data_IF_738627218988
#
_entry.id   IF_738627218988
#
_cell.length_a   1.000
_cell.length_b   1.000
_cell.length_c   1.000
_cell.angle_alpha   90.00
_cell.angle_beta   90.00
_cell.angle_gamma   90.00
#
_symmetry.space_group_name_H-M   'P 1'
#
loop_
_entity.id
_entity.type
_entity.pdbx_description
1 polymer ?
#
# COMPACT_ATOMS: atom_id res chain seq x y z
N UNK A 1 -35.60 -42.91 -56.22
CA UNK A 1 -36.15 -41.73 -56.39
C UNK A 1 -37.09 -41.66 -55.44
N UNK A 2 -36.97 -40.84 -53.58
CA UNK A 2 -37.60 -39.51 -53.47
C UNK A 2 -36.64 -39.07 -52.50
N UNK A 3 -37.58 -37.90 -52.58
CA UNK A 3 -36.44 -36.07 -51.44
C UNK A 3 -37.45 -36.32 -50.67
N UNK A 4 -36.64 -36.75 -48.88
CA UNK A 4 -37.48 -35.95 -47.92
C UNK A 4 -36.32 -34.78 -47.36
N UNK A 5 -37.15 -33.26 -47.25
CA UNK A 5 -36.47 -32.82 -47.20
C UNK A 5 -35.96 -32.30 -45.55
N UNK A 6 -34.79 -32.03 -45.04
CA UNK A 6 -34.67 -31.59 -43.37
C UNK A 6 -35.08 -30.29 -43.39
N UNK A 7 -35.32 -29.50 -42.26
CA UNK A 7 -36.00 -28.31 -41.83
C UNK A 7 -34.33 -27.63 -41.38
N UNK A 8 -34.86 -26.40 -42.35
CA UNK A 8 -33.50 -25.56 -42.12
C UNK A 8 -33.83 -24.82 -40.42
N UNK A 9 -32.49 -25.20 -39.72
CA UNK A 9 -32.27 -24.41 -38.27
C UNK A 9 -31.54 -22.76 -38.72
N UNK A 10 -33.11 -21.97 -39.00
CA UNK A 10 -32.82 -20.20 -38.64
C UNK A 10 -32.16 -20.41 -37.15
N UNK A 11 -31.12 -20.34 -36.53
CA UNK A 11 -30.52 -19.68 -35.05
C UNK A 11 -29.49 -19.68 -34.91
N UNK A 12 -28.24 -18.95 -35.68
CA UNK A 12 -27.08 -18.91 -35.76
C UNK A 12 -26.75 -17.60 -35.60
N UNK A 13 -27.52 -16.76 -36.33
CA UNK A 13 -27.10 -14.95 -36.40
C UNK A 13 -27.22 -13.88 -35.57
N UNK A 14 -28.46 -14.10 -34.94
CA UNK A 14 -28.84 -12.75 -33.68
C UNK A 14 -28.05 -13.49 -32.37
N UNK A 15 -27.64 -14.40 -31.94
CA UNK A 15 -27.11 -14.51 -31.17
C UNK A 15 -25.89 -14.12 -30.52
N UNK A 16 -24.83 -14.22 -31.90
CA UNK A 16 -23.35 -13.83 -32.52
C UNK A 16 -23.28 -12.68 -32.23
N UNK A 17 -24.15 -11.40 -33.36
CA UNK A 17 -24.53 -10.00 -33.52
C UNK A 17 -24.62 -9.50 -31.60
N UNK A 18 -24.89 -9.73 -31.53
CA UNK A 18 -25.98 -9.91 -29.29
C UNK A 18 -24.42 -9.61 -28.58
N UNK A 19 -23.03 -10.66 -28.73
CA UNK A 19 -22.38 -11.24 -28.20
C UNK A 19 -21.26 -9.89 -28.86
N UNK A 20 -20.82 -9.94 -29.75
CA UNK A 20 -19.97 -8.72 -30.34
C UNK A 20 -20.49 -6.98 -29.33
N UNK A 21 -21.24 -6.83 -29.56
CA UNK A 21 -21.76 -5.32 -29.32
C UNK A 21 -21.38 -5.35 -27.61
N UNK A 22 -21.72 -6.57 -26.70
CA UNK A 22 -21.35 -6.42 -25.25
C UNK A 22 -19.83 -6.37 -24.88
N UNK A 23 -18.86 -6.97 -25.87
CA UNK A 23 -17.33 -6.86 -25.94
C UNK A 23 -17.25 -6.03 -26.41
N UNK A 24 -17.33 -4.41 -26.77
CA UNK A 24 -16.87 -3.03 -26.94
C UNK A 24 -16.98 -2.39 -25.75
N UNK A 25 -17.64 -2.32 -24.89
CA UNK A 25 -17.91 -1.71 -24.14
C UNK A 25 -17.61 -2.35 -22.34
N UNK A 26 -16.45 -3.10 -22.52
CA UNK A 26 -15.43 -3.38 -20.85
C UNK A 26 -15.11 -2.08 -21.17
N UNK A 27 -14.78 -1.48 -19.86
CA UNK A 27 -14.25 -0.81 -19.19
C UNK A 27 -13.11 -1.33 -19.39
N UNK A 28 -11.44 -0.71 -19.99
CA UNK A 28 -10.36 -1.48 -20.24
C UNK A 28 -9.82 -1.35 -18.91
N UNK A 29 -9.49 -2.47 -18.78
CA UNK A 29 -8.97 -3.27 -18.01
C UNK A 29 -7.22 -2.33 -18.02
N UNK A 30 -8.04 -1.01 -17.16
CA UNK A 30 -6.14 -0.04 -16.67
C UNK A 30 -5.83 -0.93 -15.17
N UNK A 31 -4.99 -2.46 -15.64
CA UNK A 31 -4.00 -2.75 -15.24
C UNK A 31 -3.49 -2.13 -14.28
N UNK A 32 -3.75 -2.32 -12.98
CA UNK A 32 -2.99 -1.82 -11.99
C UNK A 32 -1.65 -1.75 -11.61
N UNK A 33 -0.46 -1.06 -12.50
CA UNK A 33 0.77 -1.06 -12.36
C UNK A 33 1.44 -0.64 -11.25
N UNK A 34 1.28 -2.00 -10.23
CA UNK A 34 2.28 -1.49 -8.72
C UNK A 34 3.27 -0.47 -9.09
N UNK A 35 3.68 0.57 -8.81
CA UNK A 35 4.97 1.19 -9.48
C UNK A 35 6.27 0.05 -8.60
N UNK A 36 7.30 0.33 -9.08
CA UNK A 36 8.92 -0.86 -8.74
C UNK A 36 8.81 -0.63 -7.07
N UNK A 37 8.90 -1.85 -6.15
CA UNK A 37 9.78 -1.96 -5.28
C UNK A 37 10.90 -1.05 -4.89
N UNK A 38 10.54 -0.41 -3.72
CA UNK A 38 11.96 0.78 -3.86
C UNK A 38 11.52 0.51 -2.45
N UNK A 39 13.02 -0.03 -1.59
CA UNK A 39 13.62 0.03 0.08
C UNK A 39 13.55 1.31 0.81
N UNK A 40 13.92 2.39 0.18
CA UNK A 40 13.90 3.58 0.55
C UNK A 40 11.98 4.26 1.03
N UNK A 41 11.33 4.07 -0.24
CA UNK A 41 10.05 3.81 0.13
C UNK A 41 9.54 3.43 0.56
N UNK A 42 9.29 1.97 1.19
CA UNK A 42 9.10 1.52 1.99
C UNK A 42 9.50 1.79 3.71
N UNK A 43 10.66 1.84 3.77
CA UNK A 43 11.15 2.27 4.92
C UNK A 43 10.89 4.09 5.27
N UNK A 44 10.24 4.65 4.62
CA UNK A 44 10.03 6.16 4.40
C UNK A 44 8.66 6.18 4.78
N UNK A 45 7.74 5.46 4.29
CA UNK A 45 6.23 4.92 4.41
C UNK A 45 6.02 4.75 5.92
N UNK A 46 6.33 3.54 5.97
CA UNK A 46 6.48 3.88 7.28
C UNK A 46 7.41 4.52 8.82
N UNK A 47 7.88 5.53 8.43
CA UNK A 47 8.02 6.24 8.96
C UNK A 47 7.36 7.76 9.37
N UNK A 48 6.59 7.96 8.13
CA UNK A 48 5.57 8.67 8.16
C UNK A 48 4.19 8.10 8.78
N UNK A 49 3.90 6.60 9.01
CA UNK A 49 2.87 6.04 9.53
C UNK A 49 3.51 6.61 11.15
N UNK A 50 4.67 6.06 11.59
CA UNK A 50 4.95 6.25 13.06
C UNK A 50 5.01 7.81 13.48
N UNK A 51 5.46 8.67 12.52
CA UNK A 51 5.23 10.24 12.72
C UNK A 51 3.32 10.74 12.82
N UNK A 52 2.44 9.75 12.07
CA UNK A 52 1.17 9.78 12.46
C UNK A 52 0.89 9.37 13.80
N UNK A 53 1.44 8.49 13.74
CA UNK A 53 0.93 7.54 15.56
C UNK A 53 1.91 8.40 16.71
N UNK A 54 2.47 9.50 16.28
CA UNK A 54 3.10 10.07 17.24
C UNK A 54 2.55 11.25 17.40
N UNK A 55 1.45 11.99 16.59
CA UNK A 55 0.84 12.80 16.32
C UNK A 55 1.55 13.93 15.47
N UNK A 56 2.86 14.00 15.38
CA UNK A 56 3.58 14.84 14.67
C UNK A 56 3.06 15.01 13.15
N UNK A 57 2.49 14.53 12.26
CA UNK A 57 1.51 14.35 11.18
C UNK A 57 0.20 14.46 11.70
N UNK A 58 -0.46 14.72 10.67
CA UNK A 58 -1.88 14.68 10.52
C UNK A 58 -2.29 13.43 9.98
N UNK A 59 -3.31 12.88 10.15
CA UNK A 59 -3.44 11.55 9.27
C UNK A 59 -4.42 12.22 8.12
N UNK A 60 -3.87 11.59 6.82
CA UNK A 60 -4.52 12.21 5.99
C UNK A 60 -6.12 11.72 5.38
N UNK A 61 -6.15 10.61 6.22
CA UNK A 61 -7.62 9.77 6.09
C UNK A 61 -8.88 10.47 7.03
N UNK A 62 -7.83 10.31 8.18
CA UNK A 62 -9.06 11.46 9.03
C UNK A 62 -8.92 12.99 9.10
N UNK A 63 -8.17 13.86 9.03
CA UNK A 63 -7.51 14.69 9.21
C UNK A 63 -7.50 14.96 10.50
N UNK A 64 -7.39 14.25 10.94
CA UNK A 64 -7.18 14.44 12.95
C UNK A 64 -5.65 14.20 13.24
N UNK A 65 -5.24 14.55 14.35
CA UNK A 65 -4.27 14.32 14.83
C UNK A 65 -4.81 13.17 16.11
N UNK A 66 -4.78 11.60 15.67
CA UNK A 66 -5.28 10.91 17.04
C UNK A 66 -3.57 10.19 17.03
N UNK A 67 -2.74 10.57 18.18
CA UNK A 67 -2.05 10.16 18.47
C UNK A 67 -1.83 8.53 19.29
N UNK A 68 -0.89 7.33 19.18
CA UNK A 68 -1.08 6.36 19.48
C UNK A 68 0.19 5.75 19.60
N UNK A 69 0.84 6.58 20.76
CA UNK A 69 2.26 5.84 21.32
C UNK A 69 2.58 4.52 21.03
N UNK A 70 1.55 3.70 21.20
CA UNK A 70 1.65 2.17 21.05
C UNK A 70 1.50 1.25 19.90
N UNK A 71 1.32 2.40 18.92
CA UNK A 71 1.24 2.01 17.68
C UNK A 71 2.77 2.51 16.59
N UNK A 72 2.99 3.98 17.12
CA UNK A 72 4.58 4.39 16.72
C UNK A 72 5.49 3.56 17.36
N UNK A 73 5.27 3.02 18.81
CA UNK A 73 6.29 2.09 18.90
C UNK A 73 6.71 0.86 18.04
N UNK A 74 5.66 0.31 17.36
CA UNK A 74 5.54 -1.08 16.81
C UNK A 74 6.21 -1.19 15.81
N UNK A 75 5.98 0.49 15.26
CA UNK A 75 6.78 0.63 13.62
C UNK A 75 8.05 1.44 14.02
N UNK A 76 8.00 1.27 14.61
CA UNK A 76 9.69 2.33 15.44
C UNK A 76 10.51 0.60 15.86
N UNK A 77 10.25 -0.15 16.23
CA UNK A 77 10.48 -1.52 16.54
C UNK A 77 10.83 -2.01 15.20
N UNK A 78 9.66 -2.10 14.33
CA UNK A 78 9.69 -2.85 13.02
C UNK A 78 10.69 -2.54 12.20
N UNK A 79 10.75 -1.09 11.89
CA UNK A 79 12.43 -0.41 11.54
C UNK A 79 13.54 -1.01 11.68
N UNK A 80 13.93 -1.02 12.97
CA UNK A 80 14.53 -1.17 13.87
C UNK A 80 14.91 -2.92 14.00
N UNK A 81 14.04 -3.55 13.92
CA UNK A 81 14.26 -5.06 13.08
C UNK A 81 14.45 -5.39 11.69
N UNK A 82 13.87 -4.25 10.67
CA UNK A 82 14.50 -4.42 9.35
C UNK A 82 16.31 -3.88 9.75
N UNK A 83 16.54 -3.21 10.11
CA UNK A 83 17.77 -2.88 10.93
C UNK A 83 18.94 -3.47 10.49
N UNK A 84 18.43 -4.69 11.68
CA UNK A 84 19.00 -5.85 12.01
C UNK A 84 19.36 -6.49 10.68
N UNK A 85 17.58 -7.05 10.70
CA UNK A 85 17.66 -8.06 9.87
C UNK A 85 18.18 -8.11 7.67
N UNK A 86 18.42 -6.35 7.67
CA UNK A 86 19.02 -6.19 6.30
C UNK A 86 20.91 -5.74 6.09
N UNK A 87 21.31 -6.18 7.73
CA UNK A 87 22.32 -5.39 7.90
C UNK A 87 23.32 -6.16 6.77
N UNK A 88 24.30 -5.89 5.81
CA UNK A 88 25.25 -5.97 4.58
C UNK A 88 24.67 -6.27 3.54
N UNK A 89 23.41 -5.95 3.52
CA UNK A 89 22.63 -6.22 2.52
C UNK A 89 21.95 -4.21 1.86
N UNK A 90 22.17 -4.10 2.75
CA UNK A 90 22.07 -2.61 2.69
C UNK A 90 23.48 -1.63 1.49
N UNK A 91 22.84 -0.54 0.41
CA UNK A 91 23.80 0.36 0.25
C UNK A 91 24.05 1.05 1.39
N UNK A 92 25.04 2.26 1.58
CA UNK A 92 25.09 3.28 2.53
C UNK A 92 24.20 3.87 2.08
N UNK A 93 24.04 4.88 1.31
CA UNK A 93 22.52 5.43 1.29
C UNK A 93 21.40 4.79 2.18
N UNK A 94 20.84 3.73 1.39
CA UNK A 94 19.63 2.96 2.50
C UNK A 94 20.11 3.30 3.87
N UNK A 95 21.06 2.72 4.22
CA UNK A 95 21.73 2.44 5.34
C UNK A 95 21.71 4.00 6.51
N UNK A 96 22.65 4.46 5.90
CA UNK A 96 22.37 6.16 6.78
C UNK A 96 20.55 7.03 6.44
N UNK A 97 19.99 6.13 5.65
CA UNK A 97 18.68 7.14 5.28
C UNK A 97 17.81 6.19 6.44
N UNK A 98 17.72 5.15 6.77
CA UNK A 98 17.03 3.90 8.02
C UNK A 98 18.10 4.33 9.18
N UNK A 99 18.80 4.92 9.79
CA UNK A 99 19.47 5.28 10.97
C UNK A 99 19.41 6.44 11.00
N UNK A 100 18.92 7.52 10.04
CA UNK A 100 18.75 8.40 10.36
C UNK A 100 17.29 8.87 11.19
N UNK A 101 15.96 8.17 10.35
CA UNK A 101 14.74 7.40 10.53
C UNK A 101 14.81 6.93 11.93
N UNK A 102 15.43 5.92 12.24
CA UNK A 102 15.21 5.51 13.49
C UNK A 102 15.86 6.64 14.55
N UNK A 103 16.79 7.19 14.56
CA UNK A 103 16.74 8.44 15.06
C UNK A 103 15.94 9.63 15.29
N UNK A 104 15.26 9.61 14.41
CA UNK A 104 14.27 10.92 14.43
C UNK A 104 13.35 10.54 15.15
N UNK A 105 12.87 9.42 14.98
CA UNK A 105 11.43 8.63 15.66
C UNK A 105 11.86 8.53 16.96
N UNK A 106 13.05 7.79 16.98
CA UNK A 106 13.18 7.21 18.92
C UNK A 106 13.31 8.42 19.54
N UNK A 107 13.96 9.43 19.17
CA UNK A 107 13.83 10.97 20.21
C UNK A 107 12.48 11.57 20.23
N UNK A 108 11.61 11.35 19.28
CA UNK A 108 10.73 12.13 18.93
C UNK A 108 9.65 11.27 20.45
N UNK A 109 9.23 9.64 19.83
CA UNK A 109 9.03 8.94 20.94
C UNK A 109 9.24 9.40 22.19
N UNK A 110 10.68 9.29 22.77
CA UNK A 110 10.52 9.77 23.93
C UNK A 110 10.24 10.96 24.59
N UNK A 111 10.13 11.81 23.33
CA UNK A 111 9.78 13.45 24.02
C UNK A 111 8.28 13.33 24.16
N UNK A 112 7.74 13.11 23.48
CA UNK A 112 6.59 12.46 23.36
C UNK A 112 5.93 11.55 24.70
N UNK A 113 6.46 10.45 24.65
CA UNK A 113 5.50 9.62 26.05
C UNK A 113 6.52 10.40 27.51
N UNK A 114 7.29 11.48 27.47
CA UNK A 114 7.60 11.83 28.75
C UNK A 114 6.87 13.08 29.04
N UNK A 115 6.54 14.04 28.57
CA UNK A 115 5.82 14.73 28.15
C UNK A 115 3.84 14.36 28.40
N UNK A 116 3.64 13.28 28.29
CA UNK A 116 2.10 12.38 28.43
C UNK A 116 2.39 12.45 30.21
N UNK A 117 3.23 12.06 30.38
CA UNK A 117 3.44 11.15 31.64
C UNK A 117 3.46 13.05 32.83
N UNK A 118 3.96 13.85 32.47
CA UNK A 118 3.97 14.95 33.45
C UNK A 118 2.95 15.77 33.24
N UNK A 119 1.57 15.67 32.29
CA UNK A 119 0.11 16.11 32.78
C UNK A 119 -0.91 15.23 32.86
N UNK A 120 -0.66 14.55 33.87
CA UNK A 120 -1.80 13.41 34.66
C UNK A 120 -1.49 13.63 36.05
#
# INVERSE_FOLDING_TARGET
MENIPHPQKKVDTEWKEKADKQKAEAPKDEKFVPPEPDFNFFITTLAIQASIFLGIMENPASSKKEPDPAQAKFIIDTLGMLEQKTKGNLTEQEAALLEKLLFELRTAYIHITKNSGQQS
#
